data_IF_880941300714
#
_entry.id   IF_880941300714
#
_cell.length_a   1.000
_cell.length_b   1.000
_cell.length_c   1.000
_cell.angle_alpha   90.00
_cell.angle_beta   90.00
_cell.angle_gamma   90.00
#
_symmetry.space_group_name_H-M   'P 1'
#
loop_
_entity.id
_entity.type
_entity.pdbx_description
1 polymer ?
#
# COMPACT_ATOMS: atom_id res chain seq x y z
N UNK A 1 -19.05 -0.40 -3.31
CA UNK A 1 -19.06 -0.02 -5.39
C UNK A 1 -17.41 0.03 -5.50
N UNK A 2 -16.57 -0.49 -6.01
CA UNK A 2 -15.01 -0.02 -6.45
C UNK A 2 -15.11 0.64 -7.02
N UNK A 3 -14.08 1.40 -7.49
CA UNK A 3 -13.91 2.73 -8.21
C UNK A 3 -12.73 2.08 -9.54
N UNK A 4 -12.64 2.84 -10.37
CA UNK A 4 -12.17 2.63 -11.38
C UNK A 4 -10.54 2.18 -11.37
N UNK A 5 -9.93 3.03 -10.79
CA UNK A 5 -8.20 2.48 -9.60
C UNK A 5 -8.43 1.34 -9.32
N UNK A 6 -9.36 1.00 -8.25
CA UNK A 6 -9.38 -0.21 -7.25
C UNK A 6 -9.29 -1.22 -8.11
N UNK A 7 -10.34 -1.36 -9.16
CA UNK A 7 -10.27 -2.61 -10.23
C UNK A 7 -9.25 -2.79 -10.74
N UNK A 8 -8.30 -1.62 -11.49
CA UNK A 8 -6.92 -1.80 -12.15
C UNK A 8 -5.74 -2.05 -11.13
N UNK A 9 -6.28 -1.23 -9.85
CA UNK A 9 -4.96 -1.90 -9.02
C UNK A 9 -5.14 -3.74 -8.60
N UNK A 10 -6.27 -3.59 -8.31
CA UNK A 10 -6.64 -5.33 -7.92
C UNK A 10 -5.86 -6.33 -8.26
N UNK A 11 -6.25 -6.28 -10.08
CA UNK A 11 -6.12 -6.90 -11.65
C UNK A 11 -4.64 -6.87 -11.58
N UNK A 12 -3.94 -6.13 -10.63
CA UNK A 12 -2.18 -6.28 -11.03
C UNK A 12 -1.58 -6.49 -9.79
N UNK A 13 -1.73 -6.31 -8.43
CA UNK A 13 -1.87 -7.05 -7.49
C UNK A 13 -2.39 -8.77 -7.90
N UNK A 14 -3.26 -9.28 -8.24
CA UNK A 14 -3.58 -10.60 -8.66
C UNK A 14 -3.14 -11.33 -9.58
N UNK A 15 -2.62 -10.78 -10.27
CA UNK A 15 -1.55 -10.90 -11.73
C UNK A 15 -0.16 -11.31 -11.36
N UNK A 16 -0.28 -10.25 -10.42
CA UNK A 16 1.47 -10.53 -9.55
C UNK A 16 1.78 -11.53 -8.55
N UNK A 17 0.44 -11.76 -7.75
CA UNK A 17 0.82 -12.37 -6.44
C UNK A 17 0.10 -14.45 -7.07
N UNK A 18 -0.27 -14.25 -8.24
CA UNK A 18 -0.82 -15.42 -8.99
C UNK A 18 -2.34 -15.97 -8.56
N UNK A 19 -2.95 -14.76 -7.16
CA UNK A 19 -4.06 -15.37 -6.40
C UNK A 19 -4.81 -14.43 -6.64
N UNK A 20 -6.34 -14.89 -6.36
CA UNK A 20 -7.40 -13.80 -5.92
C UNK A 20 -6.99 -13.33 -4.92
N UNK A 21 -7.66 -11.94 -4.69
CA UNK A 21 -7.43 -10.92 -3.34
C UNK A 21 -8.85 -10.94 -2.76
N UNK A 22 -9.18 -11.38 -1.49
CA UNK A 22 -10.14 -11.03 -1.11
C UNK A 22 -10.55 -8.93 -1.13
N UNK A 23 -11.52 -8.96 -0.43
CA UNK A 23 -12.05 -7.16 -0.38
C UNK A 23 -10.89 -6.96 0.48
N UNK A 24 -11.28 -7.37 1.94
CA UNK A 24 -10.56 -7.05 3.29
C UNK A 24 -8.74 -7.43 2.77
N UNK A 25 -8.40 -8.19 2.64
CA UNK A 25 -6.89 -8.43 1.43
C UNK A 25 -6.69 -6.85 0.81
N UNK A 26 -7.13 -6.39 0.09
CA UNK A 26 -7.19 -5.95 -0.73
C UNK A 26 -7.57 -3.93 0.27
N UNK A 27 -8.65 -4.06 0.85
CA UNK A 27 -8.28 -2.45 1.72
C UNK A 27 -7.14 -2.46 2.77
N UNK A 28 -6.80 -3.96 3.13
CA UNK A 28 -5.43 -3.78 3.91
C UNK A 28 -4.36 -2.86 3.05
N UNK A 29 -4.46 -3.46 1.58
CA UNK A 29 -3.51 -2.85 0.62
C UNK A 29 -3.45 -1.41 0.73
N UNK A 30 -4.55 -0.77 0.25
CA UNK A 30 -4.89 0.76 0.42
C UNK A 30 -3.75 1.20 1.21
N UNK A 31 -4.99 0.98 2.47
CA UNK A 31 -4.19 1.53 3.88
C UNK A 31 -2.97 1.30 3.64
N UNK A 32 -2.12 0.36 3.51
CA UNK A 32 -1.09 0.52 4.03
C UNK A 32 -0.23 1.63 2.65
N UNK A 33 -0.70 1.19 1.68
CA UNK A 33 -0.24 2.14 0.36
C UNK A 33 -0.30 3.82 0.74
N UNK A 34 -1.21 4.12 2.04
CA UNK A 34 -1.37 5.40 2.26
C UNK A 34 -0.18 5.76 3.37
N UNK A 35 -0.45 4.73 4.61
CA UNK A 35 0.79 5.16 5.37
C UNK A 35 2.21 5.00 4.48
N UNK A 36 2.46 4.44 3.92
CA UNK A 36 4.15 4.12 2.72
C UNK A 36 4.10 6.02 2.56
N UNK A 37 2.97 6.45 2.16
CA UNK A 37 2.79 7.63 1.25
C UNK A 37 3.20 8.77 2.27
N UNK A 38 2.89 8.61 3.75
CA UNK A 38 2.78 9.64 4.69
C UNK A 38 4.44 9.74 5.01
N UNK A 39 5.04 8.71 5.26
CA UNK A 39 6.60 8.60 5.34
C UNK A 39 7.26 9.29 4.30
N UNK A 40 6.85 9.18 2.78
CA UNK A 40 7.43 9.56 1.81
C UNK A 40 7.83 10.71 1.66
N UNK A 41 6.62 11.61 2.35
CA UNK A 41 7.43 13.35 2.10
C UNK A 41 8.28 13.11 3.84
N UNK A 42 8.57 12.42 4.44
CA UNK A 42 9.43 12.47 5.80
C UNK A 42 10.89 12.06 5.46
N UNK A 43 10.92 11.21 3.90
CA UNK A 43 12.08 11.03 3.15
C UNK A 43 11.97 9.42 3.28
N UNK A 44 11.00 8.63 3.49
CA UNK A 44 10.84 7.01 3.22
C UNK A 44 10.43 6.75 4.73
N UNK A 45 9.91 5.54 4.77
CA UNK A 45 10.00 4.03 5.46
C UNK A 45 11.80 3.73 5.62
N UNK A 46 12.38 3.83 6.88
CA UNK A 46 13.29 3.10 7.17
C UNK A 46 13.41 1.87 7.01
N UNK A 47 14.32 1.19 6.27
CA UNK A 47 14.55 -0.62 6.07
C UNK A 47 14.42 -1.13 7.41
N UNK A 48 15.22 -0.78 8.60
CA UNK A 48 15.06 -1.35 9.66
C UNK A 48 13.83 -1.35 10.12
N UNK A 49 13.18 -0.57 10.15
CA UNK A 49 11.76 -0.42 10.65
C UNK A 49 10.46 -1.49 10.26
N UNK A 50 10.60 -1.50 8.41
CA UNK A 50 9.68 -2.62 8.09
C UNK A 50 10.26 -3.60 8.83
N UNK A 51 11.86 -4.34 8.72
CA UNK A 51 12.05 -5.31 8.83
C UNK A 51 12.19 -6.02 9.89
N UNK A 52 12.31 -4.93 11.15
CA UNK A 52 12.71 -5.55 12.22
C UNK A 52 11.21 -5.62 13.37
N UNK A 53 10.52 -4.91 12.82
CA UNK A 53 9.30 -4.38 13.80
C UNK A 53 7.99 -4.49 13.19
N UNK A 54 8.05 -4.75 11.68
CA UNK A 54 6.41 -4.69 11.02
C UNK A 54 6.39 -6.13 11.03
N UNK A 55 7.34 -6.67 10.52
CA UNK A 55 7.96 -8.37 10.41
C UNK A 55 7.03 -9.37 11.18
N UNK A 56 7.96 -8.79 12.55
CA UNK A 56 7.45 -9.32 13.88
C UNK A 56 6.38 -8.88 14.59
N UNK A 57 6.17 -7.83 14.51
CA UNK A 57 4.44 -7.11 15.59
C UNK A 57 3.19 -7.37 14.16
N UNK A 58 3.17 -7.38 12.93
CA UNK A 58 1.82 -7.29 12.56
C UNK A 58 2.74 -8.03 10.94
N UNK A 59 2.36 -9.53 10.85
CA UNK A 59 2.79 -10.25 9.72
C UNK A 59 1.95 -9.84 8.39
N UNK A 60 0.85 -9.45 8.44
CA UNK A 60 0.12 -9.48 7.85
C UNK A 60 0.52 -7.76 6.86
N UNK A 61 1.08 -6.61 7.78
CA UNK A 61 1.36 -5.40 7.33
C UNK A 61 2.62 -5.24 6.28
N UNK A 62 3.48 -6.39 7.38
CA UNK A 62 4.78 -6.86 6.19
C UNK A 62 4.46 -7.83 4.43
N UNK A 63 3.14 -8.81 4.68
CA UNK A 63 2.76 -9.28 3.68
C UNK A 63 2.11 -8.32 2.45
N UNK A 64 1.54 -7.10 2.81
CA UNK A 64 0.87 -6.38 2.56
C UNK A 64 2.36 -5.49 2.21
N UNK A 65 3.81 -5.08 2.92
CA UNK A 65 4.55 -4.49 2.13
C UNK A 65 4.96 -5.10 0.90
N UNK A 66 5.39 -6.37 0.94
CA UNK A 66 6.22 -7.46 0.21
C UNK A 66 5.38 -7.43 -1.22
N UNK A 67 4.03 -7.26 -0.89
CA UNK A 67 3.36 -7.21 -2.24
C UNK A 67 2.86 -5.61 -2.85
N UNK A 68 2.80 -4.70 -2.63
CA UNK A 68 3.27 -3.24 -3.07
C UNK A 68 5.03 -3.02 -3.49
N UNK A 69 5.50 -3.75 -3.06
CA UNK A 69 6.97 -3.52 -3.46
C UNK A 69 6.83 -4.74 -4.98
N UNK A 70 6.27 -5.78 -4.67
CA UNK A 70 6.31 -7.23 -5.88
C UNK A 70 5.53 -6.35 -7.04
N UNK A 71 4.77 -5.41 -6.34
CA UNK A 71 3.85 -4.75 -7.47
C UNK A 71 4.28 -3.74 -8.85
N UNK A 72 5.81 -3.30 -7.61
CA UNK A 72 6.53 -2.05 -8.49
C UNK A 72 6.14 -0.67 -7.79
N UNK A 73 5.02 -0.77 -6.82
CA UNK A 73 4.35 0.82 -6.07
C UNK A 73 5.47 1.41 -5.15
N UNK A 74 6.24 0.30 -4.60
CA UNK A 74 7.30 0.52 -3.21
C UNK A 74 8.34 0.09 -4.09
N UNK A 75 9.26 1.49 -3.90
CA UNK A 75 10.91 1.15 -4.34
C UNK A 75 11.93 0.72 -2.88
N UNK A 76 13.19 0.98 -3.07
CA UNK A 76 14.23 1.18 -1.90
C UNK A 76 14.67 2.40 -2.36
N UNK A 77 15.35 3.00 -1.81
CA UNK A 77 16.24 4.52 -2.13
C UNK A 77 16.84 4.16 -0.94
N UNK A 78 18.55 3.58 -0.70
CA UNK A 78 19.09 4.21 0.89
C UNK A 78 18.80 2.86 1.32
N UNK A 79 18.87 3.46 2.79
CA UNK A 79 18.27 3.00 3.68
C UNK A 79 17.01 2.98 3.93
N UNK A 80 15.94 3.39 2.89
CA UNK A 80 14.58 3.42 3.46
C UNK A 80 13.35 3.22 2.41
N UNK A 81 12.70 3.16 2.28
CA UNK A 81 11.41 2.49 1.30
C UNK A 81 10.44 3.50 1.02
N UNK A 82 9.99 3.66 -0.29
CA UNK A 82 9.62 5.30 -0.77
C UNK A 82 7.86 4.58 -1.71
N UNK A 83 7.65 5.20 -2.03
CA UNK A 83 6.82 5.10 -3.11
C UNK A 83 7.73 5.17 -4.60
N UNK A 84 6.92 4.79 -5.60
CA UNK A 84 7.36 4.82 -6.92
C UNK A 84 6.45 5.95 -7.47
N UNK A 85 7.04 6.71 -8.95
CA UNK A 85 6.70 7.54 -9.53
C UNK A 85 4.52 6.79 -9.73
N UNK A 86 4.53 5.43 -10.21
CA UNK A 86 3.20 4.66 -10.26
C UNK A 86 2.59 4.74 -8.77
N UNK A 87 3.40 4.28 -7.89
CA UNK A 87 3.29 4.64 -6.80
C UNK A 87 2.24 5.56 -5.83
N UNK A 88 2.97 6.69 -6.37
CA UNK A 88 2.25 8.27 -6.29
C UNK A 88 1.19 8.44 -7.20
N UNK A 89 0.98 7.86 -8.20
CA UNK A 89 0.22 8.08 -9.46
C UNK A 89 -0.94 7.45 -8.81
N UNK A 90 -0.73 6.14 -8.27
CA UNK A 90 -1.61 5.13 -7.53
C UNK A 90 -2.59 5.66 -6.32
N UNK A 91 -1.85 6.39 -5.75
CA UNK A 91 -2.40 6.99 -4.52
C UNK A 91 -2.87 8.13 -4.45
N UNK A 92 -2.46 8.91 -5.53
CA UNK A 92 -3.24 10.34 -6.02
C UNK A 92 -4.43 10.33 -7.07
N UNK A 93 -4.47 9.22 -8.05
CA UNK A 93 -6.01 9.10 -7.96
C UNK A 93 -7.08 7.81 -7.06
N UNK A 94 -6.59 7.17 -6.49
CA UNK A 94 -7.46 6.89 -5.24
C UNK A 94 -7.73 7.51 -3.94
N UNK A 95 -7.02 8.71 -3.80
CA UNK A 95 -7.73 10.00 -3.04
C UNK A 95 -8.53 10.64 -3.69
N UNK A 96 -8.01 10.90 -4.82
CA UNK A 96 -9.13 11.83 -6.14
C UNK A 96 -10.59 10.93 -6.19
N UNK A 97 -10.63 9.17 -6.44
CA UNK A 97 -11.93 8.95 -5.89
C UNK A 97 -12.49 8.52 -5.14
N UNK A 98 -11.68 9.59 -4.07
CA UNK A 98 -12.54 9.48 -2.72
C UNK A 98 -12.72 8.52 -1.93
N UNK A 99 -11.78 7.47 -2.29
CA UNK A 99 -11.67 5.47 -1.55
C UNK A 99 -11.15 5.46 -0.18
N UNK A 100 -10.40 6.45 -0.28
CA UNK A 100 -9.79 7.01 1.31
C UNK A 100 -11.13 7.54 2.22
N UNK A 101 -11.95 7.77 1.76
CA UNK A 101 -12.91 8.53 2.43
C UNK A 101 -14.11 7.19 3.29
N UNK A 102 -14.10 5.94 2.44
CA UNK A 102 -14.44 4.90 3.28
C UNK A 102 -14.07 4.68 4.03
N UNK A 103 -12.54 4.61 4.44
CA UNK A 103 -11.78 4.27 5.49
C UNK A 103 -12.13 5.05 6.63
N UNK A 104 -12.13 6.15 6.33
CA UNK A 104 -12.42 7.15 7.09
C UNK A 104 -12.77 7.05 8.90
N UNK A 105 -13.88 5.84 8.84
CA UNK A 105 -14.94 5.20 10.15
C UNK A 105 -13.46 3.86 10.93
N UNK A 106 -12.59 3.62 10.14
CA UNK A 106 -11.40 2.79 10.78
C UNK A 106 -10.04 3.42 11.18
N UNK A 107 -10.04 4.81 11.18
CA UNK A 107 -9.07 5.91 11.54
C UNK A 107 -9.42 6.58 12.25
N UNK A 108 -10.34 7.17 12.58
CA UNK A 108 -11.00 7.75 13.37
C UNK A 108 -11.46 7.24 14.66
N UNK A 109 -10.93 7.25 15.97
CA UNK A 109 -11.56 6.99 17.16
C UNK A 109 -12.88 7.01 17.31
#
# INVERSE_FOLDING_TARGET
MSTGIEILLREKIERTIFSPVSDEEFDREILWLSEVRNYHDLGGIGKGYIEKRISKDSPQKYTSFCILKQVGLITEEGDNYRLTDEGLRVHSSLVKEGVYGRFASLVLP
#
